data_IF_628286539744
#
_entry.id   IF_628286539744
#
_cell.length_a   1.000
_cell.length_b   1.000
_cell.length_c   1.000
_cell.angle_alpha   90.00
_cell.angle_beta   90.00
_cell.angle_gamma   90.00
#
_symmetry.space_group_name_H-M   'P 1'
#
loop_
_entity.id
_entity.type
_entity.pdbx_description
1 polymer ?
#
# COMPACT_ATOMS: atom_id res chain seq x y z
N UNK A 1 1.00 7.32 12.90
CA UNK A 1 0.11 7.60 13.61
C UNK A 1 -1.19 6.52 13.65
N UNK A 2 -1.96 6.84 14.88
CA UNK A 2 -3.14 6.04 14.79
C UNK A 2 -4.20 6.97 14.09
N UNK A 3 -4.98 6.60 12.83
CA UNK A 3 -6.16 7.72 12.34
C UNK A 3 -7.38 7.12 12.56
N UNK A 4 -8.04 8.01 13.52
CA UNK A 4 -9.86 7.06 14.13
C UNK A 4 -10.85 8.41 12.95
N UNK A 5 -11.84 8.00 12.05
CA UNK A 5 -12.82 8.56 11.39
C UNK A 5 -14.26 8.12 11.84
N UNK A 6 -14.35 9.33 12.23
CA UNK A 6 -16.27 9.15 12.28
C UNK A 6 -16.88 9.16 11.33
N UNK A 7 -17.67 8.57 11.02
CA UNK A 7 -18.90 8.66 9.87
C UNK A 7 -20.16 8.30 10.38
N UNK A 8 -20.98 9.35 11.09
CA UNK A 8 -22.11 8.57 11.68
C UNK A 8 -23.03 8.29 10.51
N UNK A 9 -24.13 7.75 10.50
CA UNK A 9 -25.23 7.15 9.61
C UNK A 9 -24.69 7.11 8.41
N UNK A 10 -23.32 6.71 7.95
CA UNK A 10 -22.52 6.57 6.66
C UNK A 10 -21.95 5.35 6.50
N UNK A 11 -21.47 5.03 5.12
CA UNK A 11 -20.77 3.69 5.08
C UNK A 11 -19.72 4.09 5.05
N UNK A 12 -18.37 3.04 5.67
CA UNK A 12 -17.43 3.33 5.68
C UNK A 12 -16.29 4.02 4.26
N UNK A 13 -15.60 4.87 5.01
CA UNK A 13 -15.01 5.78 4.31
C UNK A 13 -13.86 5.61 3.06
N UNK A 14 -14.00 5.47 1.98
CA UNK A 14 -12.94 5.13 1.01
C UNK A 14 -11.49 5.83 1.08
N UNK A 15 -10.34 5.18 1.09
CA UNK A 15 -9.48 5.00 1.67
C UNK A 15 -8.86 6.32 1.29
N UNK A 16 -8.90 6.95 0.20
CA UNK A 16 -8.78 8.08 -1.15
C UNK A 16 -9.08 9.11 -0.61
N UNK A 17 -10.33 9.26 0.04
CA UNK A 17 -10.91 10.49 0.54
C UNK A 17 -10.20 10.44 1.85
N UNK A 18 -10.23 9.63 2.93
CA UNK A 18 -9.49 9.47 4.10
C UNK A 18 -8.03 10.34 3.67
N UNK A 19 -7.30 10.33 2.76
CA UNK A 19 -5.59 10.30 2.28
C UNK A 19 -5.45 12.19 1.82
N UNK A 20 -6.56 12.29 1.38
CA UNK A 20 -7.40 13.76 0.94
C UNK A 20 -7.44 14.35 2.00
N UNK A 21 -7.80 14.22 2.94
CA UNK A 21 -8.31 15.09 3.99
C UNK A 21 -6.78 14.78 4.99
N UNK A 22 -6.57 14.18 5.04
CA UNK A 22 -4.93 14.26 5.71
C UNK A 22 -4.23 14.94 4.95
N UNK A 23 -4.27 15.12 3.66
CA UNK A 23 -3.02 15.99 2.82
C UNK A 23 -3.76 17.39 3.46
N UNK A 24 -4.92 17.17 3.28
CA UNK A 24 -5.38 18.99 3.44
C UNK A 24 -5.05 19.27 5.26
N UNK A 25 -4.95 18.40 6.16
CA UNK A 25 -4.78 18.91 7.60
C UNK A 25 -3.89 18.57 7.87
N UNK A 26 -2.53 18.21 7.42
CA UNK A 26 -1.07 17.99 7.25
C UNK A 26 -0.41 19.03 6.29
N UNK A 27 -0.80 19.45 5.50
CA UNK A 27 -0.35 20.62 4.59
C UNK A 27 0.36 19.82 3.26
N UNK A 28 0.76 18.57 3.78
CA UNK A 28 1.16 17.84 2.51
C UNK A 28 0.57 17.44 1.44
N UNK A 29 0.88 16.44 0.05
CA UNK A 29 0.58 16.27 -1.11
C UNK A 29 -0.38 14.64 -0.48
N UNK A 30 -1.25 14.15 -1.30
CA UNK A 30 -1.57 13.05 -0.94
C UNK A 30 -0.73 11.93 -1.32
N UNK A 31 0.20 12.15 -2.03
CA UNK A 31 1.51 10.74 -2.55
C UNK A 31 2.28 10.46 -1.73
N UNK A 32 2.44 11.48 -0.48
CA UNK A 32 3.37 10.84 0.46
C UNK A 32 2.36 10.34 1.57
N UNK A 33 1.45 9.92 1.50
CA UNK A 33 0.65 9.94 2.71
C UNK A 33 -0.15 7.50 2.41
N UNK A 34 -0.03 7.50 3.43
CA UNK A 34 -0.25 6.35 3.37
C UNK A 34 -1.07 5.71 4.39
N UNK A 35 -2.21 5.46 4.25
CA UNK A 35 -2.91 4.52 5.01
C UNK A 35 -3.92 3.27 4.72
N UNK A 36 -3.32 2.46 6.25
CA UNK A 36 -4.06 1.14 6.23
C UNK A 36 -4.44 0.76 7.41
N UNK A 37 -4.98 -0.81 7.34
CA UNK A 37 -5.02 -1.25 8.61
C UNK A 37 -6.55 -1.08 9.07
N UNK A 38 -7.75 -0.45 8.25
CA UNK A 38 -8.57 0.20 8.62
C UNK A 38 -9.42 -0.93 9.03
N UNK A 39 -10.54 -0.54 10.46
CA UNK A 39 -11.39 -1.51 10.65
C UNK A 39 -12.44 -0.54 11.32
N UNK A 40 -13.56 -0.86 10.60
CA UNK A 40 -14.71 -0.42 11.60
C UNK A 40 -15.43 -1.07 12.78
N UNK A 41 -15.78 -0.40 13.66
CA UNK A 41 -16.70 -0.72 15.00
C UNK A 41 -17.63 -1.47 14.41
N UNK A 42 -18.36 -2.54 15.57
CA UNK A 42 -19.22 -2.96 15.25
C UNK A 42 -20.33 -1.90 15.87
N UNK A 43 -21.45 -1.85 14.79
CA UNK A 43 -22.96 -0.88 14.70
C UNK A 43 -22.32 0.36 13.86
N UNK A 44 -20.90 0.20 13.49
CA UNK A 44 -20.66 1.55 12.30
C UNK A 44 -20.40 2.70 12.79
N UNK A 45 -20.28 3.97 12.49
CA UNK A 45 -19.79 5.16 12.34
C UNK A 45 -18.74 5.58 13.26
N UNK A 46 -17.79 4.58 13.87
CA UNK A 46 -16.20 4.93 13.54
C UNK A 46 -15.33 3.88 13.15
N UNK A 47 -14.52 4.06 12.16
CA UNK A 47 -13.76 3.21 11.71
C UNK A 47 -12.12 3.69 12.30
N UNK A 48 -11.25 2.88 12.77
CA UNK A 48 -10.03 3.00 13.47
C UNK A 48 -9.04 2.75 12.52
N UNK A 49 -7.81 3.25 11.69
CA UNK A 49 -6.64 2.41 10.96
C UNK A 49 -5.85 3.34 11.68
N UNK A 50 -4.57 3.30 10.89
CA UNK A 50 -2.89 3.56 10.41
C UNK A 50 -2.37 4.48 9.71
N UNK A 51 -1.89 5.61 9.92
CA UNK A 51 -1.33 6.47 8.76
C UNK A 51 -0.36 6.92 8.87
N UNK A 52 0.23 6.88 7.96
CA UNK A 52 1.97 7.37 7.69
C UNK A 52 2.10 8.30 6.65
N UNK A 53 2.72 9.58 7.06
CA UNK A 53 3.28 10.36 6.42
C UNK A 53 4.48 10.68 6.04
N UNK A 54 5.27 10.53 5.07
CA UNK A 54 6.62 10.91 5.11
C UNK A 54 6.85 12.03 3.99
N UNK A 55 8.07 12.58 4.28
CA UNK A 55 8.80 14.16 4.32
C UNK A 55 9.01 14.07 2.51
N UNK A 56 9.32 13.23 2.31
CA UNK A 56 9.87 12.61 0.52
C UNK A 56 8.95 11.60 0.03
N UNK A 57 8.79 11.66 -1.45
CA UNK A 57 7.95 10.10 -1.93
C UNK A 57 9.45 9.09 -1.75
N UNK A 58 10.53 9.64 -2.08
CA UNK A 58 11.96 8.52 -2.20
C UNK A 58 12.18 7.92 -1.04
N UNK A 59 11.77 8.77 0.81
CA UNK A 59 11.56 7.99 2.14
C UNK A 59 10.79 7.09 1.68
N UNK A 60 9.31 7.44 1.17
CA UNK A 60 8.43 6.46 1.28
C UNK A 60 9.00 5.01 0.11
N UNK A 61 9.64 5.49 -0.78
CA UNK A 61 9.90 3.94 -1.71
C UNK A 61 11.19 3.46 -1.04
N UNK A 62 11.48 4.00 -0.37
CA UNK A 62 13.11 3.18 0.27
C UNK A 62 11.86 2.07 1.63
N UNK A 63 11.48 2.81 2.56
CA UNK A 63 10.65 2.57 3.73
C UNK A 63 9.12 1.25 3.99
N UNK A 64 8.80 1.85 2.71
CA UNK A 64 6.89 1.27 2.72
C UNK A 64 7.13 0.17 2.10
N UNK A 65 6.18 -1.16 2.24
CA UNK A 65 5.92 -2.35 1.52
C UNK A 65 5.46 -2.15 0.26
N UNK A 66 6.16 -2.69 -0.82
CA UNK A 66 5.68 -2.52 -2.14
C UNK A 66 4.22 -2.62 -2.43
N UNK A 67 3.68 -3.58 -1.67
CA UNK A 67 2.36 -3.96 -1.95
C UNK A 67 1.18 -2.50 -1.69
N UNK A 68 1.66 -1.49 -0.91
CA UNK A 68 1.02 -0.41 -0.43
C UNK A 68 0.87 0.84 -1.71
N UNK A 69 2.03 0.85 -1.93
CA UNK A 69 2.24 1.08 -3.65
C UNK A 69 1.50 0.89 -5.16
N UNK A 70 1.44 -0.43 -4.81
CA UNK A 70 0.26 -0.83 -5.89
C UNK A 70 -0.68 -0.74 -5.84
N UNK A 71 -1.72 -1.01 -4.15
CA UNK A 71 -2.89 -0.40 -3.58
C UNK A 71 -2.96 0.92 -4.02
N UNK A 72 -2.40 1.65 -4.07
CA UNK A 72 -2.37 3.17 -3.64
C UNK A 72 -2.44 3.78 -5.51
N UNK A 73 -2.15 2.93 -6.58
CA UNK A 73 -1.75 3.32 -7.69
C UNK A 73 -0.46 3.69 -8.34
N UNK A 74 0.14 3.71 -7.20
CA UNK A 74 1.54 4.23 -7.48
C UNK A 74 2.88 3.42 -8.32
N UNK A 75 2.32 1.97 -8.12
CA UNK A 75 3.16 0.89 -8.90
C UNK A 75 2.43 0.08 -9.96
N UNK A 76 3.37 -0.19 -10.76
CA UNK A 76 2.77 -1.66 -11.36
C UNK A 76 3.38 -2.81 -10.64
N UNK A 77 2.99 -3.74 -10.39
CA UNK A 77 3.99 -5.39 -9.99
C UNK A 77 3.28 -5.80 -11.02
N UNK A 78 4.51 -6.18 -12.02
CA UNK A 78 5.28 -7.40 -12.65
C UNK A 78 4.97 -8.45 -11.74
N UNK A 79 3.58 -9.35 -12.68
CA UNK A 79 3.05 -10.72 -12.21
C UNK A 79 3.64 -11.51 -13.01
N UNK A 80 4.81 -12.68 -12.26
CA UNK A 80 5.37 -14.03 -12.55
C UNK A 80 4.93 -14.88 -11.93
N UNK A 81 4.11 -16.22 -12.32
CA UNK A 81 3.57 -16.58 -11.56
C UNK A 81 5.12 -17.76 -10.75
N UNK A 82 4.81 -18.30 -9.30
CA UNK A 82 6.01 -18.46 -8.33
C UNK A 82 6.05 -20.39 -9.35
N UNK A 83 5.03 -20.71 -9.69
CA UNK A 83 5.40 -21.50 -10.63
C UNK A 83 6.71 -21.41 -12.13
N UNK A 84 6.27 -21.12 -12.80
CA UNK A 84 7.27 -20.70 -13.85
C UNK A 84 8.34 -20.28 -13.12
N UNK A 85 8.65 -19.47 -12.11
CA UNK A 85 9.64 -19.23 -11.59
C UNK A 85 10.47 -20.40 -11.18
N UNK A 86 9.82 -21.03 -10.36
CA UNK A 86 10.42 -22.00 -9.86
C UNK A 86 10.68 -23.19 -10.84
N UNK A 87 9.97 -23.27 -11.70
CA UNK A 87 10.55 -24.34 -13.10
C UNK A 87 11.46 -24.25 -14.23
N UNK A 88 11.68 -22.39 -14.18
CA UNK A 88 12.87 -21.94 -14.98
C UNK A 88 14.36 -22.06 -13.92
N UNK A 89 14.14 -21.58 -12.85
CA UNK A 89 15.14 -22.10 -11.78
C UNK A 89 15.43 -23.56 -11.83
N UNK A 90 14.61 -24.44 -11.86
CA UNK A 90 14.73 -26.09 -12.29
C UNK A 90 15.63 -26.39 -13.53
N UNK A 91 15.18 -25.75 -14.54
CA UNK A 91 15.58 -25.89 -15.79
C UNK A 91 17.43 -25.27 -15.51
N UNK A 92 17.41 -23.99 -15.05
CA UNK A 92 18.47 -23.53 -15.41
C UNK A 92 19.76 -24.82 -14.34
N UNK A 93 19.03 -24.99 -12.88
CA UNK A 93 20.04 -25.85 -12.38
C UNK A 93 20.73 -27.53 -13.29
N UNK A 94 19.63 -27.53 -14.66
CA UNK A 94 20.01 -29.02 -15.53
C UNK A 94 20.90 -28.49 -15.86
N UNK A 95 21.51 -27.82 -16.40
CA UNK A 95 22.94 -26.62 -17.67
C UNK A 95 23.69 -25.88 -16.26
N UNK A 96 24.96 -26.97 -17.15
CA UNK A 96 26.24 -26.34 -16.15
C UNK A 96 27.04 -25.49 -17.25
N UNK A 97 27.33 -24.37 -16.83
CA UNK A 97 28.35 -23.92 -18.07
C UNK A 97 27.70 -23.98 -19.35
N UNK A 98 27.24 -22.76 -19.94
CA UNK A 98 26.80 -22.70 -21.37
C UNK A 98 26.25 -21.35 -21.28
N UNK A 99 26.68 -20.06 -21.08
CA UNK A 99 26.18 -18.85 -22.15
C UNK A 99 27.38 -17.97 -21.63
N UNK A 100 28.58 -17.59 -22.19
CA UNK A 100 28.78 -16.28 -22.81
C UNK A 100 27.41 -15.41 -23.25
#
# INVERSE_FOLDING_TARGET
MVTDVLHPGKATVPQTEIREKLAKMYQTTPDVIFVFGFRTHFGGGNTIGFGTIYDSLDYGKKNEPKHRFVRHGLYEKKKSSRKQRKERHNRMKKVRGTVG
#
